data_IF_739218931357
#
_entry.id   IF_739218931357
#
_cell.length_a   1.000
_cell.length_b   1.000
_cell.length_c   1.000
_cell.angle_alpha   90.00
_cell.angle_beta   90.00
_cell.angle_gamma   90.00
#
_symmetry.space_group_name_H-M   'P 1'
#
loop_
_entity.id
_entity.type
_entity.pdbx_description
1 polymer ?
#
# COMPACT_ATOMS: atom_id res chain seq x y z
N UNK A 1 19.58 2.57 -27.56
CA UNK A 1 20.70 3.38 -27.22
C UNK A 1 21.08 3.20 -25.82
N UNK A 2 21.75 2.13 -25.71
CA UNK A 2 22.34 1.74 -24.66
C UNK A 2 20.90 1.77 -22.96
N UNK A 3 20.34 0.30 -22.88
CA UNK A 3 19.56 0.14 -21.63
C UNK A 3 20.71 0.03 -20.50
N UNK A 4 21.04 0.88 -19.25
CA UNK A 4 21.89 0.33 -18.38
C UNK A 4 20.77 0.20 -17.45
N UNK A 5 20.40 -1.34 -17.67
CA UNK A 5 20.19 -2.26 -16.77
C UNK A 5 21.15 -2.86 -15.67
N UNK A 6 21.93 -2.41 -15.14
CA UNK A 6 22.51 -2.84 -14.40
C UNK A 6 21.67 -4.33 -14.23
N UNK A 7 22.21 -5.48 -14.83
CA UNK A 7 21.33 -7.14 -14.34
C UNK A 7 21.81 -7.21 -13.15
N UNK A 8 21.76 -6.91 -12.40
CA UNK A 8 21.64 -7.77 -10.93
C UNK A 8 21.24 -8.87 -10.52
N UNK A 9 22.41 -9.49 -10.47
CA UNK A 9 22.44 -11.37 -10.62
C UNK A 9 21.21 -11.60 -9.72
N UNK A 10 20.29 -12.51 -10.00
CA UNK A 10 18.99 -13.11 -9.15
C UNK A 10 19.38 -13.88 -7.62
N UNK A 11 18.54 -13.30 -6.39
CA UNK A 11 18.85 -14.19 -5.80
C UNK A 11 19.14 -15.73 -5.68
N UNK A 12 19.92 -16.47 -5.06
CA UNK A 12 20.04 -17.86 -5.15
C UNK A 12 19.38 -18.61 -4.04
N UNK A 13 18.96 -17.90 -3.08
CA UNK A 13 18.11 -18.54 -1.96
C UNK A 13 16.90 -17.40 -1.49
N UNK A 14 16.06 -17.53 -0.59
CA UNK A 14 14.60 -17.22 -0.23
C UNK A 14 14.41 -17.66 1.25
N UNK A 15 15.01 -16.49 2.39
CA UNK A 15 15.13 -16.85 3.53
C UNK A 15 13.56 -16.25 3.99
N UNK A 16 12.83 -16.96 4.85
CA UNK A 16 11.52 -16.34 5.45
C UNK A 16 11.61 -16.18 7.07
N UNK A 17 12.22 -15.17 7.59
CA UNK A 17 11.27 -15.17 9.05
C UNK A 17 10.18 -14.82 8.96
N UNK A 18 10.13 -15.80 10.50
CA UNK A 18 8.51 -15.63 10.88
C UNK A 18 7.53 -16.72 9.77
N UNK A 19 8.03 -17.78 9.53
CA UNK A 19 7.14 -18.61 8.60
C UNK A 19 6.18 -19.33 8.77
N UNK A 20 6.11 -19.04 10.55
CA UNK A 20 4.89 -20.00 10.77
C UNK A 20 4.01 -18.63 11.06
N UNK A 21 4.01 -17.41 10.99
CA UNK A 21 3.06 -16.57 11.06
C UNK A 21 1.71 -16.55 10.27
N UNK A 22 0.80 -15.29 10.38
CA UNK A 22 -0.20 -15.51 9.55
C UNK A 22 -0.08 -14.94 8.40
N UNK A 23 0.76 -14.20 8.36
CA UNK A 23 0.54 -12.98 6.90
C UNK A 23 1.29 -14.46 6.06
N UNK A 24 2.57 -15.36 6.32
CA UNK A 24 2.88 -16.25 5.71
C UNK A 24 1.61 -17.65 5.50
N UNK A 25 1.27 -17.78 6.25
CA UNK A 25 0.20 -18.87 5.96
C UNK A 25 -1.21 -18.12 4.73
N UNK A 26 -1.64 -16.84 5.03
CA UNK A 26 -2.44 -15.88 4.46
C UNK A 26 -2.01 -15.42 2.99
N UNK A 27 -1.31 -15.35 2.68
CA UNK A 27 -0.31 -14.05 2.05
C UNK A 27 0.88 -15.12 1.30
N UNK A 28 2.01 -15.59 1.74
CA UNK A 28 3.28 -15.92 1.41
C UNK A 28 3.03 -17.12 0.69
N UNK A 29 2.60 -18.19 1.70
CA UNK A 29 2.67 -19.63 0.83
C UNK A 29 1.83 -19.48 -0.23
N UNK A 30 0.74 -19.25 -1.10
CA UNK A 30 -0.12 -18.94 -1.99
C UNK A 30 0.92 -18.24 -2.87
N UNK A 31 1.42 -17.11 -2.57
CA UNK A 31 2.47 -16.51 -3.69
C UNK A 31 3.76 -17.58 -3.59
N UNK A 32 4.49 -18.07 -3.26
CA UNK A 32 5.37 -19.42 -3.49
C UNK A 32 4.61 -20.22 -4.05
N UNK A 33 3.72 -20.38 -4.05
CA UNK A 33 2.82 -21.70 -4.85
C UNK A 33 2.68 -21.08 -6.73
N UNK A 34 2.37 -20.27 -6.68
CA UNK A 34 2.04 -19.16 -7.75
C UNK A 34 2.92 -18.96 -8.25
N UNK A 35 4.55 -17.91 -7.96
CA UNK A 35 5.28 -18.05 -8.46
C UNK A 35 6.42 -19.41 -9.18
N UNK A 36 5.97 -20.81 -7.94
CA UNK A 36 6.71 -22.12 -9.01
C UNK A 36 6.24 -22.12 -10.05
N UNK A 37 4.75 -22.16 -9.77
CA UNK A 37 3.92 -22.41 -11.03
C UNK A 37 4.28 -21.48 -12.29
N UNK A 38 4.71 -20.14 -12.47
CA UNK A 38 5.28 -19.74 -13.56
C UNK A 38 6.52 -19.75 -13.93
N UNK A 39 7.19 -20.45 -12.82
CA UNK A 39 8.61 -20.95 -13.11
C UNK A 39 9.52 -19.73 -12.77
N UNK A 40 8.87 -19.00 -12.17
CA UNK A 40 9.71 -17.61 -11.59
C UNK A 40 10.76 -17.95 -9.90
N UNK A 41 10.47 -19.06 -9.24
CA UNK A 41 10.53 -19.75 -7.91
C UNK A 41 11.43 -21.09 -8.46
N UNK A 42 12.94 -21.35 -8.05
CA UNK A 42 13.05 -22.64 -8.27
C UNK A 42 14.43 -22.64 -7.36
N UNK A 43 14.25 -21.68 -6.47
CA UNK A 43 16.03 -21.92 -5.57
C UNK A 43 15.63 -21.81 -4.15
N UNK A 44 16.16 -22.75 -3.05
CA UNK A 44 16.11 -22.88 -1.87
C UNK A 44 15.29 -21.93 -1.24
N UNK A 45 13.91 -22.16 -0.40
CA UNK A 45 13.50 -21.74 0.45
C UNK A 45 13.44 -22.27 1.95
N UNK A 46 14.11 -21.28 2.87
CA UNK A 46 14.49 -21.38 4.09
C UNK A 46 13.92 -20.40 4.74
N UNK A 47 12.65 -21.73 5.64
CA UNK A 47 11.56 -20.63 6.79
C UNK A 47 12.22 -20.79 8.08
N UNK A 48 12.28 -19.83 8.88
CA UNK A 48 13.09 -19.79 10.27
C UNK A 48 12.06 -19.24 11.21
N UNK A 49 11.82 -20.04 12.43
CA UNK A 49 11.14 -19.51 12.99
C UNK A 49 11.06 -19.69 14.51
N UNK A 50 10.49 -19.60 15.88
CA UNK A 50 10.85 -19.99 17.20
C UNK A 50 10.03 -21.13 17.46
N UNK A 51 8.92 -21.28 16.73
CA UNK A 51 8.09 -22.75 16.81
C UNK A 51 8.77 -23.78 16.97
N UNK A 52 8.88 -24.92 17.45
CA UNK A 52 9.27 -26.39 17.58
C UNK A 52 8.82 -27.12 16.20
N UNK A 53 8.46 -26.73 14.79
CA UNK A 53 7.79 -27.18 13.94
C UNK A 53 8.91 -27.84 12.82
N UNK A 54 8.28 -29.44 12.83
CA UNK A 54 9.09 -30.62 11.55
C UNK A 54 8.50 -29.68 10.14
N UNK A 55 9.76 -30.42 9.44
CA UNK A 55 9.56 -29.91 7.84
C UNK A 55 8.53 -30.52 7.52
N UNK A 56 7.71 -31.61 7.86
CA UNK A 56 6.81 -32.64 7.31
C UNK A 56 5.18 -31.86 8.01
N UNK A 57 5.31 -30.86 8.87
CA UNK A 57 4.33 -30.20 9.84
C UNK A 57 4.50 -28.93 8.92
N UNK A 58 5.97 -28.41 8.72
CA UNK A 58 5.32 -27.16 7.74
C UNK A 58 4.87 -27.09 6.28
N UNK A 59 5.16 -28.37 5.82
CA UNK A 59 4.50 -28.75 4.22
C UNK A 59 3.16 -28.91 4.43
N UNK A 60 2.28 -29.98 5.66
CA UNK A 60 1.31 -29.67 5.74
C UNK A 60 1.14 -27.91 5.90
N UNK A 61 1.29 -27.10 6.95
CA UNK A 61 0.78 -26.16 6.96
C UNK A 61 0.41 -25.10 5.66
N UNK A 62 1.88 -25.40 4.78
CA UNK A 62 2.28 -24.87 3.38
C UNK A 62 0.58 -25.26 2.58
N UNK A 63 0.43 -26.78 2.48
CA UNK A 63 -0.82 -27.32 1.95
C UNK A 63 -1.60 -26.61 1.89
N UNK A 64 -2.04 -26.47 3.53
CA UNK A 64 -3.57 -26.01 4.11
C UNK A 64 -3.78 -24.64 3.45
N UNK A 65 -2.56 -23.92 3.61
CA UNK A 65 -2.90 -22.54 2.54
C UNK A 65 -2.78 -22.17 1.44
N UNK A 66 -2.57 -23.05 0.35
CA UNK A 66 -2.57 -22.94 -0.54
C UNK A 66 -4.15 -23.54 -0.88
N UNK A 67 -4.62 -24.30 -0.09
CA UNK A 67 -5.91 -24.78 -0.27
C UNK A 67 -6.87 -24.02 0.47
N UNK A 68 -6.97 -22.80 1.15
CA UNK A 68 -7.45 -22.25 1.78
C UNK A 68 -7.33 -20.84 0.85
N UNK A 69 -6.74 -20.50 0.75
CA UNK A 69 -6.52 -19.22 -0.55
C UNK A 69 -7.04 -19.42 -2.19
N UNK A 70 -7.46 -20.71 -2.39
CA UNK A 70 -8.21 -21.32 -3.82
C UNK A 70 -8.23 -22.80 -3.82
N UNK A 71 -7.31 -22.84 -5.30
CA UNK A 71 -7.32 -24.43 -5.68
C UNK A 71 -5.68 -24.92 -5.74
N UNK A 72 -5.54 -25.71 -5.23
CA UNK A 72 -4.15 -27.15 -5.77
C UNK A 72 -4.30 -27.12 -7.26
N UNK A 73 -4.68 -26.64 -8.42
CA UNK A 73 -5.32 -26.70 -10.18
C UNK A 73 -3.25 -27.62 -10.41
N UNK A 74 -2.39 -27.85 -10.30
CA UNK A 74 -1.09 -27.56 -10.47
C UNK A 74 -0.32 -28.77 -8.96
N UNK A 75 -0.30 -29.93 -9.22
CA UNK A 75 0.39 -30.56 -8.55
C UNK A 75 1.84 -31.19 -8.41
N UNK A 76 2.06 -30.30 -9.77
CA UNK A 76 3.90 -30.68 -9.81
C UNK A 76 4.53 -29.63 -9.19
N UNK A 77 3.84 -28.21 -9.54
CA UNK A 77 4.44 -27.14 -9.04
C UNK A 77 4.22 -27.09 -7.36
N UNK A 78 2.75 -27.66 -6.51
CA UNK A 78 2.75 -27.94 -5.38
C UNK A 78 4.36 -28.64 -4.83
N UNK A 79 4.44 -29.90 -5.70
CA UNK A 79 5.57 -31.09 -4.84
C UNK A 79 6.84 -30.32 -5.22
N UNK A 80 7.09 -30.02 -6.11
CA UNK A 80 8.63 -28.73 -6.24
C UNK A 80 8.29 -28.15 -5.42
N UNK A 81 7.18 -27.12 -5.12
CA UNK A 81 7.52 -25.90 -3.67
C UNK A 81 7.93 -26.47 -2.48
N UNK A 82 7.02 -27.58 -2.19
CA UNK A 82 7.53 -28.14 -1.11
C UNK A 82 9.07 -28.78 -0.88
N UNK A 83 9.97 -29.77 -2.05
CA UNK A 83 11.05 -29.73 -2.41
C UNK A 83 11.98 -28.42 -2.22
N UNK A 84 11.40 -27.43 -2.09
CA UNK A 84 12.06 -25.96 -2.24
C UNK A 84 12.87 -25.78 -0.34
N UNK A 85 11.64 -26.23 0.52
CA UNK A 85 11.38 -25.65 1.73
C UNK A 85 12.22 -26.28 2.76
N UNK A 86 13.04 -25.67 3.17
CA UNK A 86 13.94 -25.95 4.28
C UNK A 86 13.41 -25.47 5.94
N UNK A 87 13.36 -25.44 6.95
CA UNK A 87 13.27 -25.40 8.04
C UNK A 87 14.18 -24.94 9.21
N UNK A 88 14.69 -23.80 9.63
CA UNK A 88 15.16 -23.79 10.92
C UNK A 88 14.47 -23.53 12.03
N UNK A 89 14.45 -24.09 13.06
CA UNK A 89 13.91 -23.68 14.49
C UNK A 89 14.55 -22.75 15.00
N UNK A 90 14.57 -21.74 15.99
CA UNK A 90 15.30 -21.29 16.63
C UNK A 90 14.90 -19.41 16.86
N UNK A 91 15.87 -19.19 18.27
CA UNK A 91 15.34 -17.67 18.56
C UNK A 91 16.39 -16.57 17.66
N UNK A 92 15.81 -15.98 17.17
CA UNK A 92 16.41 -14.96 16.46
C UNK A 92 17.64 -13.94 17.47
N UNK A 93 17.07 -14.40 18.40
CA UNK A 93 18.80 -13.57 19.66
C UNK A 93 19.71 -14.69 19.85
N UNK A 94 19.26 -15.98 18.97
CA UNK A 94 20.62 -17.13 19.78
C UNK A 94 21.59 -17.12 18.53
N UNK A 95 22.63 -16.91 18.40
CA UNK A 95 23.67 -16.80 17.26
C UNK A 95 23.95 -18.13 16.65
N UNK A 96 23.47 -19.48 17.20
CA UNK A 96 22.95 -20.66 17.18
C UNK A 96 21.61 -20.97 15.96
N UNK A 97 21.47 -19.94 15.68
CA UNK A 97 20.03 -19.80 14.52
C UNK A 97 20.48 -19.95 13.51
N UNK A 98 21.75 -18.31 13.22
CA UNK A 98 21.95 -17.87 12.36
C UNK A 98 23.04 -18.55 11.69
N UNK A 99 23.93 -19.57 12.74
CA UNK A 99 24.48 -20.55 12.02
C UNK A 99 23.90 -21.94 11.43
N UNK A 100 23.13 -22.13 12.03
CA UNK A 100 21.82 -22.41 11.36
C UNK A 100 21.46 -22.57 10.11
N UNK A 101 21.04 -21.60 10.10
CA UNK A 101 20.80 -20.93 8.87
C UNK A 101 21.93 -20.75 7.63
N UNK A 102 23.05 -20.48 8.16
CA UNK A 102 24.24 -20.96 7.10
C UNK A 102 24.63 -21.99 6.43
N UNK A 103 24.14 -23.03 7.19
CA UNK A 103 24.44 -24.05 7.27
C UNK A 103 23.08 -24.88 6.09
N UNK A 104 22.00 -24.26 6.37
CA UNK A 104 20.62 -24.44 5.81
C UNK A 104 20.75 -24.00 4.32
N UNK A 105 21.64 -22.60 4.16
CA UNK A 105 21.41 -22.10 2.92
C UNK A 105 22.97 -22.95 1.71
N UNK A 106 23.61 -23.21 2.51
CA UNK A 106 24.86 -24.39 1.83
C UNK A 106 25.75 -23.45 1.05
N UNK A 107 25.60 -23.26 -0.10
CA UNK A 107 26.46 -22.63 -1.65
C UNK A 107 25.73 -21.53 -1.80
N UNK A 108 23.98 -21.10 -1.71
CA UNK A 108 23.96 -20.08 -1.87
C UNK A 108 24.73 -18.53 -1.96
N UNK A 109 24.55 -17.45 -2.36
CA UNK A 109 25.76 -16.29 -2.30
C UNK A 109 24.85 -15.71 -1.87
N UNK A 110 23.57 -15.29 -2.75
CA UNK A 110 22.86 -13.85 -3.04
C UNK A 110 21.26 -14.24 -1.79
N UNK A 111 21.45 -14.68 -0.69
CA UNK A 111 20.34 -14.93 -0.23
C UNK A 111 19.35 -13.12 0.02
N UNK A 112 17.63 -13.97 -0.70
CA UNK A 112 17.01 -12.49 0.27
C UNK A 112 16.02 -13.06 1.27
N UNK A 113 16.40 -12.39 2.32
CA UNK A 113 16.23 -11.98 3.84
C UNK A 113 14.48 -11.57 3.71
N UNK A 114 13.42 -12.09 3.64
CA UNK A 114 12.39 -12.09 4.27
C UNK A 114 11.69 -11.70 5.62
N UNK A 115 11.46 -10.58 5.67
CA UNK A 115 11.12 -10.57 7.52
C UNK A 115 9.60 -10.16 7.91
N UNK A 116 9.10 -11.68 7.54
CA UNK A 116 7.65 -11.58 7.70
C UNK A 116 7.26 -11.75 9.58
N UNK A 117 8.21 -10.43 10.41
CA UNK A 117 8.11 -11.12 11.61
C UNK A 117 7.77 -9.73 12.29
N UNK A 118 6.94 -9.42 13.70
CA UNK A 118 7.06 -8.14 14.20
C UNK A 118 7.74 -7.00 14.40
N UNK A 119 7.68 -5.79 13.82
CA UNK A 119 8.37 -4.95 13.43
C UNK A 119 9.73 -4.59 14.75
N UNK A 120 9.52 -4.90 15.84
CA UNK A 120 10.46 -4.59 17.14
C UNK A 120 11.94 -5.90 16.83
N UNK A 121 11.51 -6.58 16.13
CA UNK A 121 12.38 -7.50 15.67
C UNK A 121 13.19 -7.26 14.69
N UNK A 122 12.53 -6.64 13.80
CA UNK A 122 13.77 -5.80 12.50
C UNK A 122 15.47 -5.19 12.70
N UNK A 123 15.49 -4.41 13.51
CA UNK A 123 16.45 -4.18 13.76
C UNK A 123 17.61 -4.92 14.49
N UNK A 124 16.94 -6.08 15.02
CA UNK A 124 17.46 -6.58 15.45
C UNK A 124 18.06 -8.22 14.89
N UNK A 125 17.30 -8.91 13.65
CA UNK A 125 17.73 -9.50 12.48
C UNK A 125 18.30 -8.60 12.04
N UNK A 126 18.49 -7.45 11.34
CA UNK A 126 19.13 -7.04 10.43
C UNK A 126 20.40 -7.00 10.92
N UNK A 127 20.69 -6.55 12.28
CA UNK A 127 22.16 -6.36 12.66
C UNK A 127 22.89 -8.09 13.22
N UNK A 128 21.97 -8.97 13.64
CA UNK A 128 22.23 -10.22 13.89
C UNK A 128 23.11 -11.31 11.79
N UNK A 129 22.07 -10.30 11.07
CA UNK A 129 22.71 -10.98 9.90
C UNK A 129 23.74 -10.55 8.93
N UNK A 130 23.69 -8.95 9.82
CA UNK A 130 25.05 -8.57 9.35
C UNK A 130 26.42 -9.08 10.18
N UNK A 131 26.65 -9.37 11.81
CA UNK A 131 27.69 -10.08 12.02
C UNK A 131 27.51 -11.35 12.03
N UNK A 132 26.62 -11.98 11.38
CA UNK A 132 27.03 -13.27 11.62
C UNK A 132 27.80 -13.82 9.96
N UNK A 133 27.90 -12.49 9.04
CA UNK A 133 28.12 -12.86 7.24
C UNK A 133 27.12 -13.11 6.45
N UNK A 134 25.75 -13.22 6.59
CA UNK A 134 24.54 -13.35 6.11
C UNK A 134 23.99 -12.26 5.23
N UNK A 135 24.63 -10.84 5.41
CA UNK A 135 24.30 -9.98 4.63
C UNK A 135 24.91 -9.54 3.48
N UNK A 136 26.32 -10.04 3.24
CA UNK A 136 27.18 -10.23 2.07
C UNK A 136 26.38 -10.46 0.92
N UNK A 137 26.08 -9.74 -0.30
CA UNK A 137 25.83 -9.84 -1.43
C UNK A 137 24.38 -10.20 -1.16
N UNK A 138 23.78 -9.87 0.18
CA UNK A 138 22.51 -10.42 0.00
C UNK A 138 21.53 -9.43 0.16
N UNK A 139 20.17 -9.84 0.08
CA UNK A 139 19.02 -8.69 0.13
C UNK A 139 18.12 -8.47 0.92
N UNK A 140 17.16 -7.62 1.63
CA UNK A 140 16.14 -7.45 2.50
C UNK A 140 15.15 -7.08 2.62
N UNK A 141 14.31 -7.73 2.82
CA UNK A 141 12.46 -7.37 2.04
C UNK A 141 11.83 -7.02 3.51
N UNK A 142 11.61 -5.86 3.77
CA UNK A 142 11.03 -5.56 5.26
C UNK A 142 9.61 -5.39 5.20
N UNK A 143 8.97 -5.80 6.05
CA UNK A 143 7.14 -5.74 5.82
C UNK A 143 6.75 -4.26 7.22
N UNK A 144 5.85 -3.93 5.98
CA UNK A 144 5.56 -2.72 7.31
C UNK A 144 4.88 -3.13 8.17
N UNK A 145 5.28 -1.81 9.54
CA UNK A 145 5.33 -0.62 9.01
C UNK A 145 6.91 -0.33 9.36
N UNK A 146 7.20 0.42 8.61
CA UNK A 146 8.57 1.12 8.34
C UNK A 146 9.05 2.21 9.67
N UNK A 147 8.90 2.28 10.66
CA UNK A 147 8.71 2.66 11.67
C UNK A 147 7.17 3.19 12.28
N UNK A 148 7.15 4.09 13.25
CA UNK A 148 6.37 4.42 13.67
C UNK A 148 5.92 5.77 14.04
N UNK A 149 6.64 6.45 13.80
CA UNK A 149 7.05 8.22 13.71
C UNK A 149 8.27 8.39 13.02
N UNK A 150 8.70 9.42 12.25
CA UNK A 150 9.53 9.89 11.68
C UNK A 150 10.91 9.17 12.71
N UNK A 151 11.14 9.05 13.79
CA UNK A 151 12.35 8.88 14.97
C UNK A 151 12.64 7.60 14.50
N UNK A 152 11.98 6.56 14.72
CA UNK A 152 11.82 5.37 14.60
C UNK A 152 11.96 4.93 13.22
N UNK A 153 11.02 5.77 12.34
CA UNK A 153 11.65 4.82 10.56
C UNK A 153 13.09 5.62 10.39
N UNK A 154 13.76 6.79 10.42
CA UNK A 154 15.03 7.03 10.75
C UNK A 154 15.99 6.04 11.32
N UNK A 155 15.74 5.45 12.40
CA UNK A 155 16.45 4.88 13.17
C UNK A 155 16.54 3.11 12.36
N UNK A 156 15.10 2.80 12.68
CA UNK A 156 15.19 1.54 11.00
C UNK A 156 16.29 1.60 10.04
N UNK A 157 15.64 2.36 9.57
CA UNK A 157 16.60 2.64 8.17
C UNK A 157 18.44 3.03 8.21
N UNK A 158 18.77 3.59 9.67
CA UNK A 158 20.38 3.96 9.52
C UNK A 158 20.93 2.22 9.94
N UNK A 159 20.21 1.88 10.28
CA UNK A 159 20.57 0.32 11.54
C UNK A 159 20.39 -0.84 9.61
N UNK A 160 19.72 -0.47 8.75
CA UNK A 160 19.69 -1.65 7.85
C UNK A 160 20.72 -1.28 6.69
N UNK A 161 20.85 0.60 6.50
CA UNK A 161 22.00 0.85 5.61
C UNK A 161 23.83 0.48 6.12
N UNK A 162 23.03 0.26 7.40
CA UNK A 162 24.72 -0.08 7.99
C UNK A 162 25.17 -1.53 8.01
N UNK A 163 24.15 -2.36 7.41
CA UNK A 163 23.98 -3.65 7.11
C UNK A 163 24.35 -4.10 5.58
N UNK A 164 23.22 -3.34 4.78
CA UNK A 164 22.77 -4.17 3.18
C UNK A 164 23.54 -2.54 2.84
N UNK A 165 23.62 -1.99 0.98
CA UNK A 165 23.60 -0.84 0.33
C UNK A 165 22.06 -0.82 0.12
N UNK A 166 22.08 0.36 -0.10
CA UNK A 166 20.64 0.67 -0.14
C UNK A 166 19.60 -0.06 -1.45
N UNK A 167 20.66 -0.27 -2.47
CA UNK A 167 19.68 -1.32 -3.94
C UNK A 167 19.71 -2.64 -3.05
N UNK A 168 19.77 -2.93 -2.15
CA UNK A 168 19.62 -4.30 -1.86
C UNK A 168 18.37 -4.47 -0.37
N UNK A 169 17.85 -2.84 -0.51
CA UNK A 169 16.94 -2.81 0.68
C UNK A 169 15.62 -2.71 -0.10
N UNK A 170 14.50 -3.70 0.39
CA UNK A 170 12.98 -3.89 -0.25
C UNK A 170 12.51 -3.51 0.70
N UNK A 171 11.87 -2.35 0.89
CA UNK A 171 10.82 -2.11 1.17
C UNK A 171 9.10 -2.53 1.03
N UNK A 172 8.63 -3.48 1.57
CA UNK A 172 7.03 -3.97 1.02
C UNK A 172 6.03 -2.77 1.80
N UNK A 173 5.57 -2.55 0.60
CA UNK A 173 3.64 -2.30 0.71
C UNK A 173 3.38 -3.06 -0.52
N UNK A 174 1.97 -3.71 0.15
CA UNK A 174 1.52 -4.59 -0.99
C UNK A 174 0.28 -3.44 -2.22
N UNK A 175 0.42 -2.52 -1.59
CA UNK A 175 -0.61 -1.59 -2.28
C UNK A 175 -0.03 -1.18 -3.58
N UNK A 176 1.05 -1.03 -3.32
CA UNK A 176 2.06 -0.86 -4.76
C UNK A 176 2.44 -2.35 -5.88
N UNK A 177 2.25 -3.35 -5.68
CA UNK A 177 1.49 -4.96 -6.07
C UNK A 177 0.72 -5.17 -6.74
N UNK A 178 -0.37 -4.10 -6.62
CA UNK A 178 -1.56 -4.04 -7.43
C UNK A 178 -1.96 -3.73 -8.24
N UNK A 179 -2.66 -4.34 -9.64
CA UNK A 179 -2.49 -3.82 -10.97
C UNK A 179 -3.31 -2.23 -11.27
N UNK A 180 -4.46 -2.25 -10.16
CA UNK A 180 -5.15 -1.09 -10.13
C UNK A 180 -4.33 0.16 -9.68
N UNK A 181 -3.48 -0.23 -9.08
CA UNK A 181 -2.48 0.79 -8.83
C UNK A 181 -1.48 1.54 -9.17
N UNK A 182 -0.67 0.63 -10.19
CA UNK A 182 -0.02 0.49 -11.35
C UNK A 182 -0.42 1.13 -12.47
N UNK A 183 -2.08 0.65 -12.99
CA UNK A 183 -2.66 1.39 -14.05
C UNK A 183 -2.46 2.87 -13.56
N UNK A 184 -2.57 3.64 -12.63
CA UNK A 184 -2.72 4.88 -12.36
C UNK A 184 -1.61 5.70 -12.82
N UNK A 185 -0.21 5.11 -12.94
CA UNK A 185 0.68 6.01 -13.58
C UNK A 185 0.53 5.17 -14.75
N UNK A 186 0.72 4.50 -15.87
CA UNK A 186 0.04 3.90 -16.65
C UNK A 186 -1.13 4.95 -17.86
N UNK A 187 -1.77 5.10 -17.10
CA UNK A 187 -2.85 5.32 -17.61
C UNK A 187 -2.66 7.28 -17.96
N UNK A 188 -1.74 7.52 -16.58
CA UNK A 188 -1.47 9.17 -17.34
C UNK A 188 -0.73 9.41 -18.01
N UNK A 189 0.34 8.32 -17.94
CA UNK A 189 1.52 8.79 -18.97
C UNK A 189 1.28 8.25 -20.30
N UNK A 190 0.19 7.41 -20.70
CA UNK A 190 0.24 6.27 -22.10
C UNK A 190 -1.24 7.72 -22.78
N UNK A 191 -1.86 8.61 -22.21
CA UNK A 191 -2.90 9.19 -22.63
C UNK A 191 -2.09 10.26 -22.56
N UNK A 192 -2.27 11.24 -23.87
CA UNK A 192 -1.91 12.28 -24.17
C UNK A 192 -2.77 13.51 -23.83
N UNK A 193 -4.48 12.83 -23.63
CA UNK A 193 -5.02 13.97 -23.32
C UNK A 193 -5.38 14.25 -22.20
N UNK A 194 -4.61 13.36 -20.98
CA UNK A 194 -4.87 13.99 -19.66
C UNK A 194 -4.13 14.76 -19.20
N UNK A 195 -2.54 14.75 -19.78
CA UNK A 195 -1.76 15.61 -19.21
C UNK A 195 -2.12 16.86 -19.24
N UNK A 196 -2.52 17.88 -20.35
CA UNK A 196 -2.79 19.25 -20.19
C UNK A 196 -3.80 19.32 -19.20
N UNK A 197 -4.93 19.10 -18.99
CA UNK A 197 -5.59 19.05 -17.60
C UNK A 197 -5.38 18.61 -16.32
N UNK A 198 -4.12 17.67 -16.07
CA UNK A 198 -3.70 16.94 -14.79
C UNK A 198 -3.20 18.24 -13.91
N UNK A 199 -3.49 19.89 -13.63
CA UNK A 199 -3.02 20.38 -12.75
C UNK A 199 -4.12 21.36 -12.31
N UNK A 200 -3.80 22.25 -11.64
CA UNK A 200 -4.47 23.22 -10.74
C UNK A 200 -5.14 24.47 -11.36
N UNK A 201 -4.89 24.17 -12.84
CA UNK A 201 -5.64 25.42 -13.69
C UNK A 201 -7.24 24.68 -14.40
N UNK A 202 -7.05 23.01 -14.10
CA UNK A 202 -8.70 22.61 -14.76
C UNK A 202 -9.09 21.64 -13.02
N UNK A 203 -8.13 20.91 -12.33
CA UNK A 203 -8.57 20.14 -10.62
C UNK A 203 -9.00 21.30 -10.24
N UNK A 204 -10.10 20.92 -9.63
CA UNK A 204 -10.66 21.56 -8.05
C UNK A 204 -10.31 20.76 -7.35
N UNK A 205 -10.41 19.78 -6.75
CA UNK A 205 -9.72 18.86 -5.98
C UNK A 205 -10.00 16.98 -6.53
N UNK A 206 -9.26 17.02 -5.73
CA UNK A 206 -8.96 15.28 -5.34
C UNK A 206 -9.37 14.85 -4.22
N UNK A 207 -9.77 13.08 -4.21
CA UNK A 207 -10.95 12.34 -3.09
C UNK A 207 -9.99 11.77 -3.36
N UNK A 208 -9.68 10.64 -2.05
CA UNK A 208 -9.24 9.40 -2.02
C UNK A 208 -9.89 8.60 -0.87
N UNK A 209 -10.93 7.74 -1.09
CA UNK A 209 -11.47 7.04 -0.31
C UNK A 209 -10.53 5.57 -0.55
N UNK A 210 -10.31 4.94 0.94
CA UNK A 210 -10.00 3.34 0.93
C UNK A 210 -11.00 3.23 2.48
N UNK A 211 -11.94 2.47 1.81
CA UNK A 211 -13.47 2.06 2.89
C UNK A 211 -13.26 0.72 3.38
N UNK A 212 -13.21 0.11 4.45
CA UNK A 212 -13.72 -1.10 4.53
C UNK A 212 -15.23 -1.59 5.15
N UNK A 213 -15.97 -2.58 5.25
CA UNK A 213 -16.99 -2.77 6.03
C UNK A 213 -16.58 -3.58 6.98
N UNK A 214 -14.79 -4.10 7.65
CA UNK A 214 -15.14 -4.80 8.74
C UNK A 214 -14.35 -4.11 9.70
N UNK A 215 -14.41 -4.66 10.84
CA UNK A 215 -13.75 -3.85 12.15
C UNK A 215 -12.47 -4.85 12.12
N UNK A 216 -12.09 -4.38 13.11
CA UNK A 216 -10.09 -5.20 13.61
C UNK A 216 -10.45 -6.65 13.43
N UNK A 217 -11.16 -7.19 13.42
CA UNK A 217 -11.26 -9.17 13.51
C UNK A 217 -10.19 -9.55 14.57
N UNK A 218 -10.32 -9.32 15.51
CA UNK A 218 -9.28 -9.67 16.79
C UNK A 218 -7.75 -9.36 16.58
N UNK A 219 -7.53 -8.37 15.72
CA UNK A 219 -6.24 -7.83 15.62
C UNK A 219 -6.13 -6.26 16.88
N UNK A 220 -7.28 -6.33 17.90
CA UNK A 220 -7.60 -4.89 18.41
C UNK A 220 -5.54 -5.12 19.34
N UNK A 221 -5.34 -5.42 19.56
CA UNK A 221 -3.60 -5.23 20.50
C UNK A 221 -3.02 -4.41 18.98
N UNK A 222 -2.93 -4.83 17.62
CA UNK A 222 -1.60 -4.03 16.55
C UNK A 222 -2.59 -2.88 16.38
N UNK A 223 -4.09 -2.38 15.89
CA UNK A 223 -4.91 -1.61 16.18
C UNK A 223 -4.20 -0.59 16.88
N UNK A 224 -4.32 -0.88 18.03
CA UNK A 224 -4.50 -0.40 18.94
C UNK A 224 -3.14 0.79 19.40
N UNK A 225 -1.69 0.24 18.65
CA UNK A 225 -0.83 0.73 18.63
C UNK A 225 -0.15 1.48 17.18
N UNK A 226 -1.12 1.39 16.03
CA UNK A 226 -0.95 1.50 15.07
C UNK A 226 -2.04 2.55 14.99
N UNK A 227 -3.66 2.69 14.62
CA UNK A 227 -4.93 3.27 14.16
C UNK A 227 -4.66 3.62 13.00
N UNK A 228 -5.96 4.02 12.69
CA UNK A 228 -6.19 4.28 10.99
C UNK A 228 -4.90 5.25 10.37
N UNK A 229 -4.51 6.20 11.14
CA UNK A 229 -3.53 7.09 10.25
C UNK A 229 -2.12 6.35 9.86
N UNK A 230 -1.46 5.53 10.88
CA UNK A 230 -0.46 4.75 10.30
C UNK A 230 -0.86 3.59 9.47
N UNK A 231 -2.20 2.80 10.05
CA UNK A 231 -1.80 1.56 9.05
C UNK A 231 -2.11 1.87 7.61
N UNK A 232 -3.08 2.74 7.23
CA UNK A 232 -3.62 3.16 6.04
C UNK A 232 -2.91 3.94 5.12
N UNK A 233 -3.04 5.27 6.48
CA UNK A 233 -2.86 6.99 5.05
C UNK A 233 -1.55 7.03 5.07
N UNK A 234 -0.43 6.98 6.31
CA UNK A 234 1.02 7.67 6.10
C UNK A 234 1.89 6.71 4.93
N UNK A 235 1.42 5.36 4.63
CA UNK A 235 1.48 4.58 3.38
C UNK A 235 0.63 4.42 2.31
N UNK A 236 -0.39 3.43 2.66
CA UNK A 236 -1.35 3.23 1.33
C UNK A 236 -1.70 4.53 0.39
N UNK A 237 -2.43 5.24 1.25
CA UNK A 237 -3.21 6.41 0.32
C UNK A 237 -1.87 7.32 0.25
N UNK A 238 -0.74 7.54 1.09
CA UNK A 238 0.15 8.54 0.64
C UNK A 238 0.48 7.89 -0.77
N UNK A 239 0.66 6.50 -1.31
CA UNK A 239 1.64 5.95 -2.06
C UNK A 239 0.24 6.19 -3.71
N UNK A 240 -0.72 6.38 -3.29
CA UNK A 240 -1.88 6.51 -3.93
C UNK A 240 -1.71 8.69 -4.41
N UNK A 241 -1.71 9.04 -3.67
CA UNK A 241 -1.53 10.66 -3.35
C UNK A 241 -0.41 10.98 -4.56
N UNK A 242 1.19 10.22 -4.16
CA UNK A 242 2.28 10.84 -5.08
C UNK A 242 2.27 9.90 -6.52
N UNK A 243 1.24 8.86 -6.55
CA UNK A 243 1.49 8.33 -7.94
C UNK A 243 -0.16 9.24 -9.08
N UNK A 244 -0.51 9.90 -8.36
CA UNK A 244 -1.83 10.64 -9.24
C UNK A 244 -1.17 12.33 -8.87
N UNK A 245 0.11 12.49 -8.40
CA UNK A 245 0.74 14.08 -8.21
C UNK A 245 1.77 14.06 -9.08
N UNK A 246 2.80 13.19 -8.74
CA UNK A 246 4.23 13.28 -9.46
C UNK A 246 3.98 13.89 -11.02
N UNK A 247 5.64 14.20 -11.07
CA UNK A 247 5.48 14.56 -12.68
C UNK A 247 5.95 13.33 -13.27
N UNK A 248 5.83 13.58 -14.87
CA UNK A 248 6.23 12.37 -15.61
C UNK A 248 7.88 12.28 -15.17
N UNK A 249 8.24 11.05 -15.29
CA UNK A 249 9.12 10.73 -14.94
C UNK A 249 10.56 11.40 -16.04
N UNK A 250 11.92 11.59 -15.80
CA UNK A 250 12.52 11.99 -16.83
C UNK A 250 12.68 11.29 -17.76
N UNK A 251 12.65 10.25 -17.62
CA UNK A 251 13.47 8.93 -18.08
C UNK A 251 12.89 7.31 -17.68
N UNK A 252 13.06 6.33 -18.72
CA UNK A 252 12.55 5.20 -18.21
C UNK A 252 13.14 4.37 -17.34
N UNK A 253 13.02 4.26 -16.19
CA UNK A 253 13.78 3.96 -15.17
C UNK A 253 13.39 4.00 -13.98
N UNK A 254 12.97 2.63 -13.16
CA UNK A 254 12.43 2.52 -11.67
C UNK A 254 13.17 3.67 -10.38
N UNK A 255 14.50 4.04 -10.85
CA UNK A 255 14.56 5.06 -9.73
C UNK A 255 14.05 6.45 -10.18
N UNK A 256 13.39 6.60 -11.66
CA UNK A 256 13.15 8.16 -11.80
C UNK A 256 11.93 8.01 -11.15
N UNK A 257 10.81 7.04 -11.30
CA UNK A 257 9.63 7.27 -10.29
C UNK A 257 9.44 7.29 -8.59
N UNK A 258 10.64 6.71 -8.28
CA UNK A 258 11.22 6.95 -7.10
C UNK A 258 10.81 8.32 -6.37
N UNK A 259 12.27 9.12 -7.20
CA UNK A 259 12.57 10.09 -6.91
C UNK A 259 11.22 11.18 -7.32
N UNK A 260 10.57 10.69 -8.47
CA UNK A 260 9.25 11.97 -8.32
C UNK A 260 8.02 11.29 -7.55
N UNK A 261 8.00 10.51 -6.81
CA UNK A 261 6.78 10.17 -5.81
C UNK A 261 8.04 10.90 -4.31
N UNK A 262 9.03 10.69 -4.12
CA UNK A 262 9.73 11.25 -3.08
C UNK A 262 9.76 12.84 -3.10
N UNK A 263 9.40 13.60 -3.78
CA UNK A 263 9.23 14.69 -4.61
C UNK A 263 8.17 15.55 -4.28
N UNK A 264 7.23 14.48 -4.37
CA UNK A 264 5.68 15.00 -3.88
C UNK A 264 5.58 14.79 -2.30
N UNK A 265 6.00 13.89 -1.30
CA UNK A 265 6.44 14.16 -0.62
C UNK A 265 6.89 15.09 0.26
N UNK A 266 7.66 15.60 -0.18
CA UNK A 266 8.75 16.60 0.19
C UNK A 266 8.28 17.65 -0.01
N UNK A 267 7.02 18.23 -0.41
CA UNK A 267 6.76 19.24 -0.85
C UNK A 267 4.88 19.13 -0.12
N UNK A 268 4.47 17.67 0.37
CA UNK A 268 2.95 18.13 1.17
C UNK A 268 3.61 19.11 2.37
N UNK A 269 2.46 19.62 2.56
CA UNK A 269 2.27 20.48 3.90
C UNK A 269 2.33 19.62 5.20
N UNK A 270 2.83 19.88 6.06
CA UNK A 270 3.02 18.54 7.19
C UNK A 270 1.66 19.03 7.60
N UNK A 271 1.10 18.16 8.24
CA UNK A 271 -0.59 18.20 8.92
C UNK A 271 -0.55 19.02 10.21
N UNK A 272 -1.64 20.17 10.31
CA UNK A 272 -2.03 20.42 11.12
C UNK A 272 -3.23 19.53 12.04
N UNK A 273 -3.54 19.82 13.59
CA UNK A 273 -4.49 19.27 14.05
C UNK A 273 -5.99 19.41 13.69
N UNK A 274 -6.22 21.24 12.99
CA UNK A 274 -7.87 21.09 12.16
C UNK A 274 -7.32 20.33 10.74
N UNK A 275 -6.74 20.01 10.05
CA UNK A 275 -6.29 19.27 8.73
C UNK A 275 -6.76 17.72 8.86
N UNK A 276 -6.85 17.15 10.27
CA UNK A 276 -7.24 15.98 10.41
C UNK A 276 -8.71 15.48 11.25
N UNK A 277 -9.57 14.80 10.73
CA UNK A 277 -10.54 14.19 11.82
C UNK A 277 -10.48 13.08 12.04
N UNK A 278 -10.13 12.56 13.35
CA UNK A 278 -10.18 11.29 13.95
C UNK A 278 -11.61 10.86 14.37
N UNK A 279 -11.83 9.77 14.21
CA UNK A 279 -13.09 9.31 14.27
C UNK A 279 -13.12 7.26 14.96
N UNK A 280 -13.79 6.76 15.62
CA UNK A 280 -13.65 5.36 16.44
C UNK A 280 -14.74 4.78 16.14
N UNK A 281 -15.06 4.06 15.55
CA UNK A 281 -16.63 3.19 16.00
C UNK A 281 -17.15 2.48 17.04
N UNK A 282 -18.07 2.78 17.06
CA UNK A 282 -19.03 2.44 18.53
C UNK A 282 -18.86 0.69 18.67
N UNK A 283 -18.41 0.55 19.63
CA UNK A 283 -17.60 -0.95 19.67
C UNK A 283 -16.13 -1.57 19.44
N UNK A 284 -15.46 -0.11 19.50
CA UNK A 284 -14.13 -0.72 19.52
C UNK A 284 -13.25 -0.72 20.96
N UNK A 285 -13.86 -0.53 21.41
CA UNK A 285 -13.14 -0.36 23.44
C UNK A 285 -13.73 -2.08 23.62
N UNK A 286 -14.60 -2.55 23.50
CA UNK A 286 -15.04 -3.93 23.21
C UNK A 286 -14.00 -4.96 22.70
N UNK A 287 -13.20 -4.74 22.04
CA UNK A 287 -12.21 -5.47 21.27
C UNK A 287 -11.17 -5.99 21.65
N UNK A 288 -10.84 -7.24 22.17
CA UNK A 288 -9.85 -7.89 22.75
C UNK A 288 -8.83 -7.08 22.59
N UNK A 289 -7.76 -6.99 23.45
CA UNK A 289 -6.64 -5.86 23.79
C UNK A 289 -6.85 -4.52 23.22
N UNK A 290 -8.04 -4.27 23.08
CA UNK A 290 -7.82 -2.31 23.52
C UNK A 290 -8.44 -1.66 24.49
N UNK A 291 -8.36 -0.70 25.11
CA UNK A 291 -8.12 -0.25 26.33
C UNK A 291 -9.73 0.55 26.69
N UNK A 292 -10.11 0.51 27.37
CA UNK A 292 -11.31 1.14 27.94
C UNK A 292 -11.47 2.68 27.91
N UNK A 293 -10.69 3.30 28.04
CA UNK A 293 -10.43 4.69 27.34
C UNK A 293 -9.77 5.44 26.40
N UNK A 294 -9.13 4.65 25.36
CA UNK A 294 -8.63 4.07 24.36
C UNK A 294 -9.50 5.70 23.75
N UNK A 295 -8.41 6.30 22.92
CA UNK A 295 -8.72 7.50 21.52
C UNK A 295 -8.37 6.99 20.39
N UNK A 296 -8.00 5.27 20.39
CA UNK A 296 -7.11 5.69 19.03
C UNK A 296 -8.21 5.32 17.97
N UNK A 297 -7.91 6.28 16.56
CA UNK A 297 -8.89 6.00 15.74
C UNK A 297 -8.75 4.78 14.95
N UNK A 298 -9.94 4.33 14.70
CA UNK A 298 -10.24 3.71 13.56
C UNK A 298 -10.91 4.13 12.25
N UNK A 299 -11.10 5.22 12.05
CA UNK A 299 -11.05 6.12 10.83
C UNK A 299 -10.45 7.39 11.23
N UNK A 300 -9.57 8.21 9.62
CA UNK A 300 -9.27 9.34 9.93
C UNK A 300 -10.18 9.84 8.18
N UNK A 301 -10.20 11.36 8.54
CA UNK A 301 -10.24 11.88 7.09
C UNK A 301 -9.68 13.07 7.35
N UNK A 302 -8.75 13.57 6.42
CA UNK A 302 -7.49 14.11 6.26
C UNK A 302 -7.64 15.04 4.83
N UNK A 303 -6.84 16.50 4.93
CA UNK A 303 -7.21 17.69 4.15
C UNK A 303 -5.45 17.97 3.65
N UNK A 304 -4.89 17.79 2.82
CA UNK A 304 -4.07 17.53 2.14
C UNK A 304 -3.53 19.27 1.28
N UNK A 305 -2.23 19.71 1.54
CA UNK A 305 -1.65 20.53 0.32
C UNK A 305 -0.76 19.91 -0.54
N UNK A 306 -0.45 20.00 -1.60
CA UNK A 306 0.95 19.83 -2.47
C UNK A 306 1.58 20.86 -2.55
N UNK A 307 2.60 21.63 -1.74
CA UNK A 307 2.76 23.09 -2.89
C UNK A 307 4.21 22.38 -3.89
N UNK A 308 3.70 22.58 -4.50
CA UNK A 308 3.80 22.19 -6.07
C UNK A 308 3.51 23.52 -7.17
N UNK A 309 4.03 23.56 -8.32
CA UNK A 309 3.53 24.45 -9.41
C UNK A 309 2.13 23.79 -10.19
N UNK A 310 2.41 22.23 -10.09
CA UNK A 310 1.33 21.51 -10.40
C UNK A 310 0.27 21.69 -9.92
N UNK A 311 0.14 21.49 -8.40
CA UNK A 311 -1.01 21.75 -7.38
C UNK A 311 -1.40 22.78 -6.55
N UNK A 312 -0.54 24.00 -6.44
CA UNK A 312 -1.11 24.96 -5.88
C UNK A 312 -2.20 25.25 -5.57
N UNK A 313 -2.66 25.16 -4.31
CA UNK A 313 -4.00 25.61 -4.09
C UNK A 313 -5.06 24.83 -3.66
N UNK A 314 -4.72 23.06 -4.59
CA UNK A 314 -5.63 22.25 -4.75
C UNK A 314 -5.73 21.36 -3.38
N UNK A 315 -6.65 21.47 -3.01
CA UNK A 315 -7.06 20.73 -1.60
C UNK A 315 -7.01 19.05 -1.81
N UNK A 316 -6.37 18.11 -1.69
CA UNK A 316 -7.02 17.10 -1.32
C UNK A 316 -7.16 16.51 -0.03
N UNK A 317 -8.55 15.26 -0.45
CA UNK A 317 -9.10 14.90 0.68
C UNK A 317 -9.07 13.40 1.00
N UNK A 318 -8.76 12.97 1.85
CA UNK A 318 -8.07 11.77 2.15
C UNK A 318 -9.21 10.45 3.09
N UNK A 319 -9.66 9.81 2.99
CA UNK A 319 -10.35 9.35 4.39
C UNK A 319 -9.99 8.14 3.91
N UNK A 320 -10.34 7.35 5.19
CA UNK A 320 -9.86 5.80 5.41
C UNK A 320 -10.57 5.25 6.70
N UNK A 321 -11.36 4.27 6.92
CA UNK A 321 -11.72 3.84 8.22
C UNK A 321 -12.63 2.29 8.09
N UNK A 322 -12.94 1.30 9.10
CA UNK A 322 -13.13 0.17 9.86
C UNK A 322 -15.08 0.51 9.91
N UNK A 323 -15.72 -0.73 9.76
CA UNK A 323 -16.92 -0.30 9.82
C UNK A 323 -17.32 0.47 9.28
N UNK A 324 -16.86 0.68 7.85
CA UNK A 324 -17.65 1.96 7.02
C UNK A 324 -18.97 0.83 6.24
N UNK A 325 -19.64 1.77 5.36
CA UNK A 325 -20.76 1.54 4.81
C UNK A 325 -20.90 0.61 3.71
N UNK A 326 -19.42 0.63 2.96
CA UNK A 326 -18.93 -0.60 2.00
C UNK A 326 -17.09 -0.51 2.07
N UNK A 327 -16.81 -2.08 1.77
CA UNK A 327 -15.47 -1.83 0.82
C UNK A 327 -15.27 -1.56 -0.09
N UNK A 328 -14.32 -0.54 -0.26
CA UNK A 328 -13.96 0.14 -1.48
C UNK A 328 -12.88 1.11 -1.58
N UNK A 329 -11.73 1.04 -2.75
CA UNK A 329 -10.85 1.66 -2.80
C UNK A 329 -11.17 2.73 -3.86
N UNK A 330 -11.23 3.89 -3.89
CA UNK A 330 -11.52 4.73 -4.84
C UNK A 330 -11.00 6.37 -4.75
N UNK A 331 -10.81 6.82 -6.48
CA UNK A 331 -9.88 7.81 -6.15
C UNK A 331 -11.17 9.16 -7.63
N UNK A 332 -11.17 10.19 -6.78
CA UNK A 332 -12.04 10.87 -7.45
C UNK A 332 -11.34 12.57 -7.72
N UNK A 333 -10.99 12.76 -9.30
CA UNK A 333 -9.86 13.65 -9.08
C UNK A 333 -11.79 14.82 -9.93
N UNK A 334 -11.88 16.05 -9.43
CA UNK A 334 -12.80 16.70 -9.42
C UNK A 334 -12.64 18.33 -10.67
N UNK A 335 -12.80 18.05 -11.76
CA UNK A 335 -12.60 19.27 -12.79
C UNK A 335 -13.42 20.64 -12.17
N UNK A 336 -12.37 21.92 -12.74
CA UNK A 336 -13.16 22.99 -12.54
C UNK A 336 -14.35 23.25 -13.50
N UNK A 337 -15.72 23.88 -13.03
CA UNK A 337 -16.45 23.85 -14.48
C UNK A 337 -16.51 24.87 -15.38
N UNK A 338 -16.94 24.55 -16.30
CA UNK A 338 -16.28 25.24 -18.02
C UNK A 338 -16.68 27.00 -16.70
N UNK A 339 -15.66 27.81 -17.68
CA UNK A 339 -15.33 29.40 -17.04
C UNK A 339 -16.45 30.21 -17.76
N UNK A 340 -17.52 30.28 -18.40
CA UNK A 340 -18.78 30.88 -18.70
C UNK A 340 -20.25 29.35 -18.56
N UNK A 341 -21.04 30.01 -17.97
CA UNK A 341 -21.96 29.13 -18.10
C UNK A 341 -23.16 29.14 -19.11
N UNK A 342 -22.89 28.84 -20.02
CA UNK A 342 -23.25 28.69 -21.43
C UNK A 342 -24.47 28.44 -21.06
N UNK A 343 -24.84 27.00 -20.38
CA UNK A 343 -25.79 26.07 -19.93
C UNK A 343 -26.31 26.18 -18.03
N UNK A 344 -27.34 26.40 -18.02
CA UNK A 344 -27.17 26.87 -16.22
C UNK A 344 -26.73 25.59 -15.54
N UNK A 345 -26.86 24.13 -16.36
CA UNK A 345 -26.34 23.14 -15.54
C UNK A 345 -25.09 22.82 -15.91
N UNK A 346 -24.16 23.60 -16.91
CA UNK A 346 -23.12 23.25 -17.29
C UNK A 346 -21.63 23.77 -15.22
N UNK A 347 -22.61 24.39 -14.30
CA UNK A 347 -21.95 24.44 -13.02
C UNK A 347 -23.10 24.45 -12.23
N UNK A 348 -23.51 23.38 -12.21
CA UNK A 348 -24.34 22.78 -11.19
C UNK A 348 -24.09 23.39 -9.52
N UNK A 349 -25.54 24.16 -9.05
CA UNK A 349 -25.49 24.31 -7.53
C UNK A 349 -25.39 23.03 -6.60
N UNK A 350 -26.11 22.38 -7.05
CA UNK A 350 -26.20 21.31 -6.02
C UNK A 350 -25.60 19.77 -6.67
N UNK A 351 -24.23 20.09 -7.63
CA UNK A 351 -24.07 18.88 -8.28
C UNK A 351 -22.39 18.72 -8.62
N UNK A 352 -21.79 18.07 -8.44
CA UNK A 352 -20.24 18.02 -9.61
C UNK A 352 -20.13 18.58 -10.88
N UNK A 353 -18.79 19.42 -10.85
CA UNK A 353 -18.66 19.31 -12.18
C UNK A 353 -17.90 18.43 -13.09
N UNK A 354 -17.63 17.84 -13.96
CA UNK A 354 -16.73 16.78 -14.66
C UNK A 354 -16.03 16.28 -13.58
N UNK A 355 -15.70 15.23 -13.67
CA UNK A 355 -14.77 14.24 -12.94
C UNK A 355 -13.92 13.26 -13.83
N UNK A 356 -12.82 12.63 -13.33
CA UNK A 356 -12.08 11.52 -13.53
C UNK A 356 -12.29 10.77 -12.40
N UNK A 357 -12.41 9.62 -12.55
CA UNK A 357 -12.40 8.28 -11.21
C UNK A 357 -11.68 7.39 -11.54
N UNK A 358 -11.23 6.73 -10.77
CA UNK A 358 -10.25 5.66 -10.50
C UNK A 358 -10.96 4.94 -9.40
N UNK A 359 -11.71 3.57 -9.58
CA UNK A 359 -12.19 2.65 -8.75
C UNK A 359 -10.63 1.84 -9.03
N UNK A 360 -9.85 1.28 -7.45
CA UNK A 360 -8.88 0.49 -7.60
C UNK A 360 -9.49 -0.61 -6.80
N UNK A 361 -10.38 -0.96 -6.21
CA UNK A 361 -11.55 -2.25 -6.08
C UNK A 361 -12.83 -1.87 -5.53
N UNK A 362 -13.45 -2.84 -5.34
CA UNK A 362 -13.34 -4.55 -5.61
C UNK A 362 -12.90 -4.72 -7.04
N UNK A 363 -13.31 -3.49 -7.80
CA UNK A 363 -13.18 -4.25 -9.57
C UNK A 363 -12.59 -3.10 -9.99
N UNK A 364 -11.02 -2.93 -10.94
CA UNK A 364 -10.21 -1.80 -11.36
C UNK A 364 -11.35 -1.35 -12.39
N UNK A 365 -11.33 -0.06 -12.58
CA UNK A 365 -11.85 0.71 -13.58
C UNK A 365 -11.48 2.39 -13.68
N UNK A 366 -11.94 2.98 -14.48
CA UNK A 366 -11.39 4.07 -14.88
C UNK A 366 -13.19 5.00 -15.98
N UNK A 367 -13.15 5.97 -14.87
CA UNK A 367 -14.55 6.30 -15.16
C UNK A 367 -14.46 7.80 -15.60
N UNK A 368 -14.65 8.61 -16.74
CA UNK A 368 -14.66 9.93 -17.36
C UNK A 368 -16.61 10.89 -16.97
N UNK A 369 -16.82 12.00 -16.52
CA UNK A 369 -18.01 12.30 -16.31
C UNK A 369 -18.18 13.25 -16.81
N UNK A 370 -18.99 12.94 -18.11
CA UNK A 370 -19.28 14.23 -19.06
C UNK A 370 -20.36 14.82 -18.87
N UNK A 371 -21.28 15.63 -19.62
CA UNK A 371 -22.43 16.20 -19.79
C UNK A 371 -23.06 15.59 -21.10
N UNK A 372 -24.08 15.12 -20.87
CA UNK A 372 -24.94 14.72 -22.69
C UNK A 372 -26.23 15.71 -22.47
N UNK A 373 -26.84 16.10 -23.32
CA UNK A 373 -28.08 16.95 -23.93
C UNK A 373 -29.31 15.85 -23.62
N UNK A 374 -29.77 16.04 -22.79
CA UNK A 374 -30.98 15.17 -23.17
C UNK A 374 -32.08 15.56 -24.22
N UNK A 375 -32.90 14.42 -25.09
CA UNK A 375 -33.69 14.49 -26.00
C UNK A 375 -34.80 15.86 -25.46
N UNK A 376 -34.93 16.40 -26.40
CA UNK A 376 -35.77 17.49 -26.30
C UNK A 376 -35.60 19.19 -26.90
N UNK A 377 -36.15 20.36 -26.79
CA UNK A 377 -35.59 21.29 -27.43
C UNK A 377 -35.25 22.59 -26.48
N UNK A 378 -35.09 22.11 -25.51
CA UNK A 378 -34.17 22.45 -24.17
C UNK A 378 -32.76 21.92 -23.95
N UNK A 379 -31.47 23.12 -23.79
CA UNK A 379 -30.50 22.79 -23.62
C UNK A 379 -30.30 22.38 -22.08
N UNK A 380 -30.56 21.39 -21.87
CA UNK A 380 -30.46 20.74 -20.29
C UNK A 380 -29.94 19.51 -20.61
N UNK A 381 -29.05 19.29 -20.12
CA UNK A 381 -28.32 17.67 -19.84
C UNK A 381 -28.02 17.09 -18.42
N UNK A 382 -27.93 15.64 -18.56
CA UNK A 382 -27.64 15.36 -17.51
C UNK A 382 -26.09 14.77 -17.56
N UNK A 383 -25.13 14.38 -16.45
CA UNK A 383 -24.09 13.73 -16.51
C UNK A 383 -24.31 12.60 -16.46
N UNK A 384 -23.00 11.95 -17.40
CA UNK A 384 -23.30 10.18 -17.51
C UNK A 384 -21.30 10.18 -17.56
N UNK A 385 -20.65 8.63 -17.09
CA UNK A 385 -19.63 8.29 -17.20
C UNK A 385 -19.77 7.42 -17.99
N UNK A 386 -18.15 8.25 -18.78
CA UNK A 386 -17.69 6.98 -19.82
C UNK A 386 -16.79 5.81 -18.61
N UNK A 387 -17.67 4.72 -18.93
CA UNK A 387 -17.21 4.02 -18.23
C UNK A 387 -16.26 2.77 -18.88
N UNK A 388 -14.37 2.77 -18.38
CA UNK A 388 -14.09 1.66 -19.07
C UNK A 388 -13.50 0.29 -17.75
N UNK A 389 -14.09 -0.79 -17.83
CA UNK A 389 -14.00 -1.18 -16.91
C UNK A 389 -12.58 -2.36 -17.15
N UNK A 390 -11.51 -2.47 -16.31
CA UNK A 390 -10.52 -3.42 -16.45
C UNK A 390 -10.31 -4.40 -15.32
N UNK A 391 -11.17 -5.49 -15.47
CA UNK A 391 -10.59 -6.64 -15.31
C UNK A 391 -9.84 -7.38 -15.98
N UNK A 392 -8.37 -7.74 -15.71
CA UNK A 392 -7.72 -8.30 -16.65
C UNK A 392 -7.72 -10.74 -15.79
N UNK A 393 -7.98 -11.42 -16.06
CA UNK A 393 -7.65 -12.41 -15.86
C UNK A 393 -6.31 -13.09 -15.66
N UNK A 394 -6.05 -13.48 -14.56
CA UNK A 394 -5.18 -14.19 -14.23
C UNK A 394 -3.69 -13.12 -13.71
N UNK A 395 -4.24 -11.79 -13.38
CA UNK A 395 -3.48 -10.79 -12.38
C UNK A 395 -2.66 -11.52 -11.60
N UNK A 396 -0.99 -11.32 -11.04
CA UNK A 396 -1.09 -11.69 -10.01
C UNK A 396 -1.23 -11.10 -8.68
N UNK A 397 -0.62 -11.93 -7.79
CA UNK A 397 -1.19 -11.26 -6.48
C UNK A 397 0.17 -10.42 -6.27
N UNK A 398 -0.19 -9.49 -5.34
CA UNK A 398 0.86 -8.31 -5.34
C UNK A 398 1.75 -8.89 -4.15
N UNK A 399 2.05 -10.10 -3.78
CA UNK A 399 2.83 -10.66 -2.77
C UNK A 399 4.01 -11.64 -3.48
N UNK A 400 3.18 -12.07 -5.06
CA UNK A 400 3.60 -13.12 -6.11
C UNK A 400 4.25 -12.10 -6.93
N UNK A 401 4.02 -10.92 -6.59
CA UNK A 401 4.64 -9.69 -7.66
C UNK A 401 5.84 -9.21 -7.22
N UNK A 402 5.68 -8.83 -5.35
CA UNK A 402 7.14 -8.10 -4.83
C UNK A 402 8.02 -9.07 -4.82
N UNK A 403 7.50 -10.33 -4.46
CA UNK A 403 8.87 -11.44 -4.07
C UNK A 403 9.36 -11.78 -5.14
N UNK A 404 8.96 -11.71 -6.20
CA UNK A 404 9.30 -12.15 -7.75
C UNK A 404 10.83 -10.81 -8.22
N UNK A 405 10.11 -9.44 -7.76
CA UNK A 405 10.48 -8.46 -8.35
C UNK A 405 11.69 -8.51 -6.90
N UNK A 406 11.90 -8.29 -5.81
CA UNK A 406 12.71 -8.50 -4.78
C UNK A 406 13.99 -9.85 -5.03
N UNK A 407 13.16 -10.42 -5.37
CA UNK A 407 14.28 -12.25 -5.82
C UNK A 407 15.30 -11.03 -6.90
N UNK A 408 14.78 -10.83 -8.02
CA UNK A 408 15.37 -10.41 -9.35
C UNK A 408 16.40 -8.98 -8.94
N UNK A 409 16.11 -8.50 -7.92
CA UNK A 409 16.63 -6.83 -7.58
C UNK A 409 16.15 -6.30 -8.35
N UNK A 410 14.82 -6.33 -8.95
CA UNK A 410 13.75 -5.15 -9.30
C UNK A 410 13.16 -4.38 -8.06
N UNK A 411 13.82 -2.94 -7.68
CA UNK A 411 13.37 -2.01 -6.73
C UNK A 411 11.63 -1.19 -7.38
N UNK A 412 11.21 -1.70 -8.29
CA UNK A 412 10.22 -0.56 -9.02
C UNK A 412 8.96 -0.46 -8.67
N UNK A 413 8.96 -0.85 -7.44
CA UNK A 413 7.43 -0.92 -6.42
C UNK A 413 7.76 -1.07 -5.10
N UNK A 414 9.06 -0.52 -4.82
CA UNK A 414 9.34 -0.69 -3.14
C UNK A 414 9.56 1.04 -2.90
N UNK A 415 9.25 0.88 -1.79
CA UNK A 415 9.70 2.53 -1.47
C UNK A 415 10.99 3.08 -1.07
N UNK A 416 11.55 3.95 -1.50
CA UNK A 416 12.77 4.19 -1.53
C UNK A 416 12.61 5.15 -0.09
N UNK A 417 14.15 5.08 1.03
CA UNK A 417 14.03 5.86 2.26
C UNK A 417 13.83 6.97 2.46
N UNK A 418 13.71 7.98 1.57
CA UNK A 418 13.90 9.11 1.20
C UNK A 418 12.45 9.40 0.93
N UNK A 419 11.40 8.76 0.89
CA UNK A 419 10.28 8.99 0.30
C UNK A 419 9.10 8.46 1.61
N UNK A 420 9.97 7.59 2.49
CA UNK A 420 9.52 6.94 3.72
C UNK A 420 9.46 8.15 4.90
N UNK A 421 10.85 8.56 4.78
CA UNK A 421 10.54 10.10 5.83
C UNK A 421 10.05 11.29 5.46
N UNK A 422 9.93 11.28 4.30
CA UNK A 422 9.18 12.94 3.71
C UNK A 422 8.13 12.18 4.31
N UNK A 423 7.17 11.16 4.06
CA UNK A 423 5.86 10.73 4.11
C UNK A 423 5.51 10.77 5.57
N UNK A 424 6.38 10.36 6.58
CA UNK A 424 6.46 10.41 8.09
C UNK A 424 6.49 12.11 8.18
N UNK A 425 7.14 12.93 7.67
CA UNK A 425 7.02 14.25 8.05
C UNK A 425 5.72 14.61 8.15
N UNK A 426 5.31 14.77 7.33
CA UNK A 426 3.66 14.82 6.82
C UNK A 426 2.83 14.91 8.02
N UNK A 427 3.15 13.79 8.38
CA UNK A 427 1.97 12.82 9.57
C UNK A 427 2.58 13.02 11.01
N UNK A 428 3.72 13.69 11.08
CA UNK A 428 4.32 13.41 12.80
C UNK A 428 4.08 14.02 13.62
N UNK A 429 3.54 15.37 13.27
CA UNK A 429 3.07 16.80 13.59
C UNK A 429 1.96 15.90 14.47
N UNK A 430 0.57 15.14 14.21
CA UNK A 430 -0.31 14.85 14.43
C UNK A 430 -0.88 13.69 14.82
N UNK A 431 0.65 12.89 14.97
CA UNK A 431 0.48 11.86 15.84
C UNK A 431 0.25 11.49 17.01
N UNK A 432 0.99 13.17 17.46
CA UNK A 432 1.06 13.15 18.84
C UNK A 432 -0.08 14.56 19.59
N UNK A 433 -0.01 15.51 18.64
CA UNK A 433 -1.56 16.65 18.78
C UNK A 433 -2.12 16.72 17.53
N UNK A 434 -2.80 16.24 18.26
CA UNK A 434 -4.62 15.56 17.72
C UNK A 434 -5.92 16.61 18.49
N UNK A 435 -6.78 16.64 18.46
CA UNK A 435 -8.14 16.40 18.28
C UNK A 435 -8.48 14.58 18.64
N UNK A 436 -9.50 15.31 19.65
CA UNK A 436 -9.88 13.75 20.04
C UNK A 436 -10.83 12.73 19.16
N UNK A 437 -10.83 11.22 19.07
CA UNK A 437 -11.62 10.54 17.93
C UNK A 437 -12.74 10.93 18.52
N UNK A 438 -14.27 11.11 17.38
CA UNK A 438 -15.29 11.01 17.43
C UNK A 438 -16.18 9.99 16.86
N UNK A 439 -17.15 9.54 17.96
CA UNK A 439 -17.42 8.53 17.70
C UNK A 439 -18.66 8.35 16.35
N UNK A 440 -18.38 7.33 16.03
CA UNK A 440 -19.22 7.12 14.58
C UNK A 440 -19.82 5.40 14.71
N UNK A 441 -21.05 5.58 13.90
CA UNK A 441 -21.90 4.11 13.77
C UNK A 441 -21.32 3.53 12.70
N UNK A 442 -21.08 1.98 13.09
CA UNK A 442 -20.80 1.14 12.06
C UNK A 442 -21.83 0.85 10.87
N UNK A 443 -21.25 0.51 9.50
CA UNK A 443 -21.94 0.72 8.33
C UNK A 443 -22.42 2.48 8.09
N UNK A 444 -21.44 3.30 8.76
CA UNK A 444 -21.96 5.02 8.32
C UNK A 444 -20.40 5.24 7.65
N UNK A 445 -20.35 6.07 6.98
CA UNK A 445 -19.46 6.88 6.19
C UNK A 445 -18.66 7.70 7.43
N UNK A 446 -18.02 7.17 8.95
CA UNK A 446 -17.68 8.34 9.16
C UNK A 446 -18.39 9.08 10.24
N UNK A 447 -17.32 10.27 11.27
CA UNK A 447 -18.49 11.41 11.69
C UNK A 447 -18.57 12.49 11.16
N UNK A 448 -19.37 12.88 11.46
CA UNK A 448 -19.85 14.37 10.71
C UNK A 448 -18.99 15.49 10.63
N UNK A 449 -18.00 15.32 11.31
CA UNK A 449 -16.92 16.26 11.44
C UNK A 449 -16.47 15.81 9.97
N UNK A 450 -16.15 14.58 9.36
CA UNK A 450 -15.52 14.67 8.30
C UNK A 450 -16.37 15.37 7.28
N UNK A 451 -17.41 15.68 6.76
CA UNK A 451 -18.60 16.31 6.20
C UNK A 451 -18.06 17.95 6.30
N UNK A 452 -17.69 18.20 7.89
CA UNK A 452 -17.37 19.67 7.39
C UNK A 452 -16.06 19.61 6.75
N UNK A 453 -15.10 18.67 7.29
CA UNK A 453 -13.79 19.26 6.41
C UNK A 453 -13.88 19.13 4.93
N UNK A 454 -14.82 18.75 3.95
CA UNK A 454 -14.68 19.13 2.94
C UNK A 454 -15.92 19.95 2.46
N UNK A 455 -16.41 20.44 3.29
CA UNK A 455 -17.71 21.02 2.65
C UNK A 455 -17.70 22.50 2.23
N UNK A 456 -16.42 23.30 2.38
CA UNK A 456 -15.80 24.55 1.23
C UNK A 456 -15.54 24.23 -0.05
N UNK A 457 -15.45 22.86 -0.38
CA UNK A 457 -14.93 22.50 -1.72
C UNK A 457 -16.00 21.04 -2.62
N UNK A 458 -17.47 21.54 -1.76
CA UNK A 458 -18.05 20.17 -2.03
C UNK A 458 -18.45 19.18 -0.97
N UNK A 459 -18.78 17.59 -1.17
CA UNK A 459 -19.21 16.91 -0.77
C UNK A 459 -18.39 15.69 -0.27
N UNK A 460 -18.80 14.65 -0.01
CA UNK A 460 -17.41 13.33 -0.37
C UNK A 460 -18.02 12.59 -1.10
N UNK A 461 -17.57 12.02 -1.88
CA UNK A 461 -18.09 10.79 -3.08
C UNK A 461 -17.82 9.54 -2.08
N UNK A 462 -19.59 8.99 -1.80
CA UNK A 462 -19.40 7.72 -1.13
C UNK A 462 -19.25 6.55 -2.19
N UNK A 463 -18.51 5.59 -2.48
CA UNK A 463 -18.18 4.58 -3.47
C UNK A 463 -19.65 4.02 -2.97
N UNK A 464 -20.34 3.19 -4.53
CA UNK A 464 -21.34 2.68 -4.87
C UNK A 464 -20.58 1.42 -4.34
N UNK A 465 -21.55 0.79 -3.57
CA UNK A 465 -21.60 -0.76 -3.59
C UNK A 465 -21.73 -0.88 -5.10
N UNK A 466 -21.00 -2.30 -5.65
CA UNK A 466 -21.25 -3.01 -6.38
C UNK A 466 -22.08 -4.02 -6.05
N UNK A 467 -23.67 -3.90 -5.89
CA UNK A 467 -24.36 -5.30 -5.83
C UNK A 467 -24.31 -6.09 -7.06
N UNK A 468 -23.12 -7.44 -6.53
CA UNK A 468 -23.51 -8.15 -7.62
C UNK A 468 -24.40 -8.66 -8.65
#
# INVERSE_FOLDING_TARGET
MNSIHSRTTPADALVIFGVTGDLVHKMIFPALYAMVKRGVLNVPVVGVAGSKLSLAQLHTRAKDSIKQAGKIDDRDALDHLLSLLKYVGGDYNDLETFKAMKQALGDARRPAHYLAIPPTLFAKVIKALGSSGLADQARVIIEKPFGRDLASARELNRIAQSVFPEDSIFRIDHYLGKEAIMNILYFRFANSFLEPIWNRNHVASVQITLAEDFGVKGRGTFYESAGCLRDVIQNHLFQIVALLAMEPPAYQGFGAVHSEKAKVFQVMRPLQPDDVVRGQYTGYRKEPGVAKDSDVETFCALRLFIDSWRWQGVPWYLRSGKCLAATAAEVLVELKPPPQRLFDDSAPVDGRANYLRFRLSPNSAVALAVRVKRAGKEFVGDQRELYLLNEQPGEEAPYERLLSDAMAGNGALFTSEEAVEAAWVVVDPVLDAHHRAHPYKPDSWGPKQADALIAADGSWHNPRSVVA
#
